data_IF_237003356532
#
_entry.id   IF_237003356532
#
_cell.length_a   1.000
_cell.length_b   1.000
_cell.length_c   1.000
_cell.angle_alpha   90.00
_cell.angle_beta   90.00
_cell.angle_gamma   90.00
#
_symmetry.space_group_name_H-M   'P 1'
#
loop_
_entity.id
_entity.type
_entity.pdbx_description
1 polymer ?
#
# COMPACT_ATOMS: atom_id res chain seq x y z
N UNK A 1 -7.09 -18.30 -3.66
CA UNK A 1 -8.03 -17.41 -1.87
C UNK A 1 -7.90 -18.73 -1.25
N UNK A 2 -7.59 -18.16 -0.42
CA UNK A 2 -7.01 -18.52 0.70
C UNK A 2 -7.80 -19.86 1.65
N UNK A 3 -7.38 -20.63 2.17
CA UNK A 3 -8.13 -21.86 2.19
C UNK A 3 -7.82 -21.53 4.13
N UNK A 4 -9.07 -22.07 4.67
CA UNK A 4 -8.48 -22.33 6.15
C UNK A 4 -9.31 -24.04 6.34
N UNK A 5 -8.91 -24.12 7.76
CA UNK A 5 -9.09 -25.67 7.57
C UNK A 5 -9.57 -25.06 9.70
N UNK A 6 -10.48 -25.57 9.86
CA UNK A 6 -11.10 -25.59 10.99
C UNK A 6 -11.08 -26.46 12.21
N UNK A 7 -10.30 -26.40 13.05
CA UNK A 7 -10.81 -27.52 14.15
C UNK A 7 -11.35 -27.13 15.52
N UNK A 8 -12.74 -27.57 15.71
CA UNK A 8 -13.40 -27.69 16.92
C UNK A 8 -14.28 -28.70 17.08
N UNK A 9 -14.59 -29.13 18.54
CA UNK A 9 -14.84 -30.40 19.18
C UNK A 9 -16.60 -29.94 19.37
N UNK A 10 -16.75 -28.53 19.05
CA UNK A 10 -17.88 -27.76 19.45
C UNK A 10 -18.55 -27.21 18.01
N UNK A 11 -19.58 -28.56 17.45
CA UNK A 11 -20.00 -27.92 15.97
C UNK A 11 -20.61 -26.74 16.03
N UNK A 12 -21.45 -26.04 16.35
CA UNK A 12 -22.14 -24.54 16.62
C UNK A 12 -20.83 -23.41 16.71
N UNK A 13 -20.00 -23.66 17.33
CA UNK A 13 -18.71 -22.62 17.53
C UNK A 13 -17.57 -22.51 15.83
N UNK A 14 -17.56 -24.05 15.29
CA UNK A 14 -16.87 -24.01 13.91
C UNK A 14 -17.50 -23.64 12.68
N UNK A 15 -19.18 -23.59 13.52
CA UNK A 15 -20.17 -23.24 12.08
C UNK A 15 -20.21 -21.47 12.20
N UNK A 16 -20.02 -21.16 13.50
CA UNK A 16 -19.65 -19.53 13.20
C UNK A 16 -18.52 -19.19 12.90
N UNK A 17 -17.64 -19.49 13.25
CA UNK A 17 -16.42 -19.29 12.76
C UNK A 17 -16.39 -19.31 11.33
N UNK A 18 -16.65 -20.71 11.00
CA UNK A 18 -16.59 -20.50 9.24
C UNK A 18 -17.75 -19.61 8.47
N UNK A 19 -18.98 -19.37 9.03
CA UNK A 19 -19.60 -17.75 8.30
C UNK A 19 -18.37 -16.66 8.48
N UNK A 20 -17.90 -16.55 10.08
CA UNK A 20 -16.94 -15.00 10.18
C UNK A 20 -15.66 -15.37 9.47
N UNK A 21 -14.95 -16.23 8.89
CA UNK A 21 -13.97 -16.57 7.79
C UNK A 21 -14.65 -16.23 6.12
N UNK A 22 -15.85 -17.00 6.11
CA UNK A 22 -16.44 -16.43 4.99
C UNK A 22 -16.89 -14.82 4.54
N UNK A 23 -17.47 -14.45 5.60
CA UNK A 23 -18.28 -13.14 5.45
C UNK A 23 -16.43 -11.94 5.29
N UNK A 24 -15.36 -12.23 5.45
CA UNK A 24 -14.38 -11.59 5.20
C UNK A 24 -14.08 -11.16 3.62
N UNK A 25 -14.62 -12.03 3.16
CA UNK A 25 -14.54 -12.29 0.99
C UNK A 25 -13.13 -12.27 0.57
N UNK A 26 -12.00 -12.97 1.84
CA UNK A 26 -10.54 -12.88 0.99
C UNK A 26 -10.09 -14.50 1.39
N UNK A 27 -11.33 -15.08 2.32
CA UNK A 27 -10.65 -16.48 2.38
C UNK A 27 -11.98 -17.23 2.41
N UNK A 28 -11.88 -19.19 2.26
CA UNK A 28 -12.87 -19.56 2.30
C UNK A 28 -12.67 -20.80 3.28
N UNK A 29 -13.38 -21.07 4.03
CA UNK A 29 -13.02 -23.00 4.79
C UNK A 29 -13.14 -23.95 3.78
N UNK A 30 -11.89 -24.83 4.00
CA UNK A 30 -11.94 -25.91 3.21
C UNK A 30 -11.92 -27.12 3.61
N UNK A 31 -12.22 -27.49 5.14
CA UNK A 31 -12.29 -28.33 5.53
C UNK A 31 -13.15 -27.73 7.27
N UNK A 32 -14.05 -29.21 7.76
CA UNK A 32 -13.91 -28.45 9.40
C UNK A 32 -13.83 -29.90 9.64
N UNK A 33 -12.92 -29.79 11.08
CA UNK A 33 -12.66 -30.83 11.57
C UNK A 33 -13.05 -31.27 13.29
N UNK A 34 -13.83 -32.10 13.64
CA UNK A 34 -14.57 -31.98 15.08
C UNK A 34 -13.34 -33.29 15.90
N UNK A 35 -13.03 -33.98 15.41
CA UNK A 35 -12.04 -35.30 15.76
C UNK A 35 -10.74 -35.04 15.59
N UNK A 36 -10.03 -34.86 16.73
CA UNK A 36 -8.49 -34.99 17.38
C UNK A 36 -7.51 -35.92 16.36
N UNK A 37 -8.08 -37.20 15.77
CA UNK A 37 -7.60 -38.12 15.37
C UNK A 37 -7.65 -38.20 13.80
N UNK A 38 -8.37 -37.69 13.45
CA UNK A 38 -8.54 -36.43 12.16
C UNK A 38 -7.70 -35.76 11.39
N UNK A 39 -7.16 -34.55 12.47
CA UNK A 39 -6.71 -33.24 12.30
C UNK A 39 -5.34 -33.50 11.76
N UNK A 40 -4.42 -34.61 11.83
CA UNK A 40 -2.98 -34.60 10.88
C UNK A 40 -3.02 -34.89 9.90
N UNK A 41 -4.40 -36.36 9.40
CA UNK A 41 -4.87 -36.78 8.21
C UNK A 41 -4.69 -35.66 7.59
N UNK A 42 -6.18 -34.87 7.60
CA UNK A 42 -6.70 -33.57 7.20
C UNK A 42 -6.01 -32.73 6.36
N UNK A 43 -4.54 -32.08 7.36
CA UNK A 43 -3.93 -31.10 7.75
C UNK A 43 -2.96 -31.65 6.01
N UNK A 44 -3.02 -32.78 5.93
CA UNK A 44 -1.37 -33.40 5.48
C UNK A 44 -2.31 -33.37 3.75
N UNK A 45 -3.69 -34.10 3.98
CA UNK A 45 -4.53 -34.15 2.54
C UNK A 45 -4.83 -32.75 1.65
N UNK A 46 -5.53 -31.94 2.60
CA UNK A 46 -6.26 -30.66 2.16
C UNK A 46 -5.16 -29.77 2.03
N UNK A 47 -3.67 -29.69 2.73
CA UNK A 47 -2.87 -28.55 3.03
C UNK A 47 -3.50 -27.04 2.73
N UNK A 48 -4.01 -26.77 3.82
CA UNK A 48 -4.74 -25.30 3.79
C UNK A 48 -3.62 -24.61 4.33
N UNK A 49 -4.24 -23.16 3.49
CA UNK A 49 -3.14 -22.16 3.77
C UNK A 49 -3.04 -21.70 5.00
N UNK A 50 -3.99 -22.17 6.28
CA UNK A 50 -4.17 -21.78 7.36
C UNK A 50 -5.08 -22.80 8.23
N UNK A 51 -4.79 -22.00 9.67
CA UNK A 51 -5.65 -23.45 10.60
C UNK A 51 -5.96 -22.55 11.50
N UNK A 52 -7.15 -22.68 12.10
CA UNK A 52 -8.07 -22.49 13.33
C UNK A 52 -8.31 -23.14 14.02
N UNK A 53 -7.81 -23.55 15.36
CA UNK A 53 -7.66 -24.02 16.28
C UNK A 53 -8.47 -23.72 17.29
N UNK A 54 -9.67 -24.40 17.86
CA UNK A 54 -10.31 -24.15 19.12
C UNK A 54 -9.81 -24.66 20.14
N UNK A 55 -9.30 -24.41 21.37
CA UNK A 55 -8.57 -24.73 22.43
C UNK A 55 -9.77 -25.43 22.92
N UNK A 56 -11.25 -25.55 23.09
CA UNK A 56 -11.93 -25.84 23.92
C UNK A 56 -11.84 -25.84 25.27
N UNK A 57 -12.68 -27.07 26.00
CA UNK A 57 -12.59 -27.96 27.05
C UNK A 57 -10.78 -28.37 27.19
N UNK A 58 -10.12 -28.89 26.51
CA UNK A 58 -8.86 -29.43 26.89
C UNK A 58 -7.77 -28.70 26.47
N UNK A 59 -7.36 -27.46 26.83
CA UNK A 59 -6.35 -26.49 25.98
C UNK A 59 -4.85 -27.37 25.68
N UNK A 60 -4.56 -27.86 26.93
CA UNK A 60 -3.21 -28.61 26.73
C UNK A 60 -2.98 -29.53 25.80
N UNK A 61 -4.07 -30.55 25.16
CA UNK A 61 -4.05 -31.28 24.63
C UNK A 61 -4.01 -31.16 23.61
N UNK A 62 -5.00 -29.98 23.04
CA UNK A 62 -5.01 -28.93 21.30
C UNK A 62 -3.62 -28.83 21.39
N UNK A 63 -2.96 -28.39 22.31
CA UNK A 63 -1.48 -27.68 21.66
C UNK A 63 -0.81 -28.76 21.33
N UNK A 64 -0.81 -29.74 22.43
CA UNK A 64 -0.03 -31.01 22.19
C UNK A 64 -0.29 -31.60 20.97
N UNK A 65 -1.46 -31.65 20.40
CA UNK A 65 -1.63 -32.04 18.93
C UNK A 65 -0.59 -31.17 17.93
N UNK A 66 -0.61 -30.20 18.14
CA UNK A 66 -0.02 -28.80 17.06
C UNK A 66 1.32 -29.27 17.15
N UNK A 67 1.80 -29.42 18.10
CA UNK A 67 3.55 -29.61 18.44
C UNK A 67 3.94 -31.13 18.02
N UNK A 68 3.06 -32.13 17.94
CA UNK A 68 3.21 -33.07 17.49
C UNK A 68 2.98 -33.53 15.67
N UNK A 69 2.59 -32.21 14.88
CA UNK A 69 2.63 -32.39 13.59
C UNK A 69 4.09 -32.07 12.90
N UNK A 70 4.52 -32.83 12.42
CA UNK A 70 5.48 -33.14 11.50
C UNK A 70 5.79 -31.86 10.62
N UNK A 71 6.23 -31.31 10.57
CA UNK A 71 6.94 -29.98 9.48
C UNK A 71 6.18 -28.52 10.33
N UNK A 72 6.71 -28.17 9.21
CA UNK A 72 5.58 -26.42 9.63
C UNK A 72 4.27 -26.82 9.95
N UNK A 73 3.61 -26.18 10.73
CA UNK A 73 2.22 -25.75 10.51
C UNK A 73 1.75 -24.45 9.71
N UNK A 74 0.14 -25.02 9.02
CA UNK A 74 0.03 -23.91 8.32
C UNK A 74 -0.16 -22.47 9.12
N UNK A 75 -0.40 -21.60 8.96
CA UNK A 75 -0.67 -20.07 9.29
C UNK A 75 -1.98 -20.41 10.09
N UNK A 76 -1.83 -20.46 11.63
CA UNK A 76 -2.20 -21.38 13.11
C UNK A 76 -2.51 -20.06 13.90
N UNK A 77 -4.26 -19.83 14.18
CA UNK A 77 -4.69 -18.76 14.97
C UNK A 77 -4.88 -19.36 15.87
N UNK A 78 -5.20 -19.34 17.06
CA UNK A 78 -6.13 -19.88 18.25
C UNK A 78 -7.11 -19.15 18.93
N UNK A 79 -8.18 -19.95 19.56
CA UNK A 79 -9.57 -19.57 20.42
C UNK A 79 -8.81 -20.60 21.39
N UNK A 80 -9.22 -19.58 22.55
CA UNK A 80 -9.18 -19.98 23.95
C UNK A 80 -8.74 -19.58 25.27
N UNK A 81 -8.98 -20.19 26.13
CA UNK A 81 -9.00 -19.62 27.67
C UNK A 81 -7.77 -18.56 28.09
N UNK A 82 -7.87 -17.15 27.80
CA UNK A 82 -7.32 -16.14 27.36
C UNK A 82 -6.63 -15.14 28.66
N UNK A 83 -7.17 -16.03 29.46
CA UNK A 83 -6.53 -15.65 31.12
C UNK A 83 -5.36 -16.27 31.72
N UNK A 84 -5.01 -17.43 30.88
CA UNK A 84 -3.73 -18.37 31.22
C UNK A 84 -2.90 -17.71 30.61
N UNK A 85 -2.04 -17.30 31.23
CA UNK A 85 -0.66 -16.28 30.38
C UNK A 85 0.41 -17.66 30.11
N UNK A 86 0.60 -18.76 30.33
CA UNK A 86 1.36 -20.05 30.25
C UNK A 86 0.69 -20.84 28.90
N UNK A 87 -0.67 -20.74 28.63
CA UNK A 87 -1.10 -21.44 27.44
C UNK A 87 -0.29 -20.15 26.32
N UNK A 88 -0.74 -19.05 26.45
CA UNK A 88 -0.53 -18.02 25.43
C UNK A 88 0.72 -18.07 25.10
N UNK A 89 1.70 -18.21 25.65
CA UNK A 89 3.40 -18.22 26.15
C UNK A 89 3.23 -19.87 25.09
N UNK A 90 2.91 -21.05 25.60
CA UNK A 90 3.00 -21.99 24.80
C UNK A 90 2.69 -22.36 23.48
N UNK A 91 1.51 -21.46 22.77
CA UNK A 91 1.12 -21.08 21.09
C UNK A 91 2.23 -20.28 20.97
N UNK A 92 2.35 -19.70 21.14
CA UNK A 92 3.09 -18.77 20.56
C UNK A 92 4.92 -19.21 20.41
N UNK A 93 5.31 -20.11 21.29
CA UNK A 93 6.27 -20.47 21.04
C UNK A 93 6.00 -21.96 20.15
N UNK A 94 5.15 -22.40 19.74
CA UNK A 94 4.56 -23.38 18.58
C UNK A 94 4.40 -22.55 17.25
N UNK A 95 4.83 -21.35 17.06
CA UNK A 95 4.05 -20.56 16.04
C UNK A 95 2.82 -19.66 15.54
N UNK A 96 1.86 -19.96 17.32
CA UNK A 96 0.77 -19.41 16.43
C UNK A 96 0.71 -17.90 16.45
N UNK A 97 0.14 -17.25 15.39
CA UNK A 97 0.05 -15.91 14.63
C UNK A 97 -0.88 -15.14 15.50
N UNK A 98 -1.90 -15.89 16.27
CA UNK A 98 -2.98 -15.13 17.07
C UNK A 98 -3.30 -15.66 18.20
N UNK A 99 -3.86 -15.07 19.03
CA UNK A 99 -4.89 -16.14 20.43
C UNK A 99 -5.75 -15.34 20.68
N UNK A 100 -7.04 -15.43 20.16
CA UNK A 100 -8.27 -15.27 20.97
C UNK A 100 -9.16 -15.26 21.64
N UNK A 101 -9.84 -14.98 22.59
CA UNK A 101 -10.80 -14.95 23.49
C UNK A 101 -11.96 -16.50 22.67
N UNK A 102 -12.47 -16.56 23.79
CA UNK A 102 -13.63 -18.16 23.38
C UNK A 102 -14.40 -17.11 22.46
N UNK A 103 -14.84 -16.08 22.71
CA UNK A 103 -16.04 -14.74 21.86
C UNK A 103 -15.56 -14.28 20.99
N UNK A 104 -14.04 -13.76 20.09
CA UNK A 104 -13.91 -12.83 19.46
C UNK A 104 -14.88 -11.91 18.73
N UNK A 105 -14.55 -10.96 19.02
CA UNK A 105 -15.63 -9.80 18.40
C UNK A 105 -15.36 -9.94 17.08
N UNK A 106 -16.43 -9.25 16.39
CA UNK A 106 -16.35 -9.69 14.64
C UNK A 106 -15.14 -8.63 14.10
N UNK A 107 -15.29 -7.57 14.93
CA UNK A 107 -13.96 -6.60 13.84
C UNK A 107 -12.86 -7.03 14.01
N UNK A 108 -12.27 -7.37 15.55
CA UNK A 108 -10.90 -8.06 15.82
C UNK A 108 -10.42 -9.35 15.15
N UNK A 109 -11.68 -10.49 15.17
CA UNK A 109 -11.74 -11.54 14.26
C UNK A 109 -11.22 -11.00 12.48
N UNK A 110 -12.21 -10.08 12.06
CA UNK A 110 -12.20 -9.92 10.39
C UNK A 110 -11.15 -9.25 10.11
N UNK A 111 -9.98 -8.65 11.32
CA UNK A 111 -8.90 -7.68 11.10
C UNK A 111 -7.81 -8.53 11.02
N UNK A 112 -7.68 -9.89 12.01
CA UNK A 112 -6.81 -10.60 12.22
C UNK A 112 -6.33 -11.49 10.87
N UNK A 113 -7.73 -12.13 10.96
CA UNK A 113 -8.03 -12.97 8.94
C UNK A 113 -7.48 -12.43 7.79
N UNK A 114 -7.57 -11.29 7.83
CA UNK A 114 -7.17 -10.42 6.65
C UNK A 114 -5.35 -10.57 6.53
N UNK A 115 -5.21 -9.90 8.19
CA UNK A 115 -3.59 -9.54 8.26
C UNK A 115 -3.30 -10.78 7.68
N UNK A 116 -3.56 -12.08 8.29
CA UNK A 116 -3.22 -13.69 7.90
C UNK A 116 -2.92 -14.05 6.97
N UNK A 117 -4.28 -13.72 6.07
CA UNK A 117 -4.11 -14.03 4.44
C UNK A 117 -2.89 -13.31 3.77
N UNK A 118 -2.87 -11.59 4.42
CA UNK A 118 -1.81 -11.12 3.89
C UNK A 118 -0.51 -11.42 4.27
N UNK A 119 -0.23 -11.95 5.30
CA UNK A 119 1.29 -12.39 5.49
C UNK A 119 1.15 -14.04 5.07
N UNK A 120 0.49 -14.55 4.73
CA UNK A 120 0.64 -15.77 4.75
C UNK A 120 0.76 -16.60 3.04
N UNK A 121 0.03 -15.61 1.96
CA UNK A 121 0.45 -15.91 0.85
C UNK A 121 1.31 -14.84 -0.13
N UNK A 122 1.90 -14.74 -0.48
CA UNK A 122 3.76 -14.02 -1.19
C UNK A 122 2.84 -13.57 -2.38
N UNK A 123 1.79 -14.43 -3.13
CA UNK A 123 0.92 -14.33 -4.17
C UNK A 123 -0.51 -13.51 -4.37
N UNK A 124 -0.89 -13.47 -3.26
CA UNK A 124 -2.10 -12.52 -2.73
C UNK A 124 -1.27 -11.13 -2.29
N UNK A 125 -0.19 -11.13 -1.68
CA UNK A 125 1.04 -9.57 -1.58
C UNK A 125 0.80 -8.84 -3.53
N UNK A 126 1.04 -10.37 -4.15
CA UNK A 126 0.92 -9.91 -5.43
C UNK A 126 -0.43 -9.61 -6.12
N UNK A 127 -1.21 -9.47 -5.46
CA UNK A 127 -2.34 -9.36 -6.06
C UNK A 127 -3.04 -7.83 -5.55
N UNK A 128 -2.47 -7.43 -4.26
CA UNK A 128 -2.99 -5.81 -3.58
C UNK A 128 -2.39 -4.88 -4.34
N UNK A 129 -2.89 -4.17 -4.50
CA UNK A 129 -2.02 -3.01 -5.29
C UNK A 129 -1.19 -2.46 -4.21
N UNK A 130 -0.15 -1.65 -4.59
CA UNK A 130 0.80 -0.91 -3.32
C UNK A 130 0.22 0.40 -3.59
N UNK A 131 0.52 1.50 -2.18
CA UNK A 131 0.24 2.60 -1.76
C UNK A 131 1.72 3.22 -2.28
N UNK A 132 1.55 4.28 -2.76
CA UNK A 132 2.66 5.34 -2.81
C UNK A 132 2.53 6.43 -2.66
N UNK A 133 2.92 7.08 -1.08
CA UNK A 133 2.26 8.81 -0.69
C UNK A 133 3.74 9.54 -1.55
N UNK A 134 2.97 10.69 -1.96
CA UNK A 134 3.85 11.56 -2.22
C UNK A 134 3.77 12.86 -2.00
N UNK A 135 4.91 13.11 -1.15
CA UNK A 135 4.85 14.37 -0.23
C UNK A 135 6.10 15.44 -0.45
N UNK A 136 5.51 16.51 -0.59
CA UNK A 136 6.58 17.94 -0.76
C UNK A 136 7.42 18.46 1.00
N UNK A 137 8.25 18.39 0.55
CA UNK A 137 9.23 19.31 1.85
C UNK A 137 8.61 20.38 2.29
N UNK A 138 8.59 21.62 0.92
CA UNK A 138 8.03 23.03 0.41
C UNK A 138 7.39 22.88 -0.40
N UNK A 139 6.36 23.94 -0.04
CA UNK A 139 5.43 24.44 -1.24
C UNK A 139 6.19 24.84 -1.96
N UNK A 140 5.39 23.99 -3.67
CA UNK A 140 5.94 24.32 -4.76
C UNK A 140 7.35 23.86 -5.27
N UNK A 141 7.63 22.58 -4.27
CA UNK A 141 8.96 21.75 -4.65
C UNK A 141 8.51 20.83 -5.57
N UNK A 142 7.22 21.05 -6.54
CA UNK A 142 6.36 20.02 -7.25
C UNK A 142 5.80 18.52 -6.86
N UNK A 143 5.56 18.51 -5.91
CA UNK A 143 5.01 16.85 -5.40
C UNK A 143 3.44 16.68 -5.87
N UNK A 144 2.65 17.09 -6.11
CA UNK A 144 1.71 16.87 -6.80
C UNK A 144 1.92 16.76 -8.69
N UNK A 145 3.12 17.74 -9.02
CA UNK A 145 3.19 17.30 -10.21
C UNK A 145 4.13 15.85 -10.76
N UNK A 146 5.11 15.34 -9.66
CA UNK A 146 5.34 14.13 -9.51
C UNK A 146 4.33 12.91 -8.80
N UNK A 147 3.47 13.03 -8.11
CA UNK A 147 2.10 12.36 -8.11
C UNK A 147 1.52 11.92 -8.91
N UNK A 148 0.78 13.04 -10.16
CA UNK A 148 0.47 12.86 -11.40
C UNK A 148 0.92 11.98 -12.66
N UNK A 149 2.34 12.74 -12.74
CA UNK A 149 3.26 12.03 -13.54
C UNK A 149 3.68 10.76 -13.13
N UNK A 150 4.01 10.33 -12.41
CA UNK A 150 4.42 8.62 -11.62
C UNK A 150 2.85 7.96 -12.08
N UNK A 151 1.72 8.64 -11.84
CA UNK A 151 0.23 7.56 -11.98
C UNK A 151 0.14 7.40 -13.16
N UNK A 152 0.54 8.29 -14.13
CA UNK A 152 0.63 8.52 -15.61
C UNK A 152 1.61 7.67 -16.28
N UNK A 153 2.95 7.31 -15.51
CA UNK A 153 4.04 6.51 -15.87
C UNK A 153 3.30 4.69 -15.55
N UNK A 154 2.68 4.73 -14.73
CA UNK A 154 2.62 3.40 -13.92
C UNK A 154 1.44 2.95 -15.27
N UNK A 155 0.50 3.70 -15.04
CA UNK A 155 -0.46 3.29 -16.01
C UNK A 155 -0.25 3.08 -17.48
N UNK A 156 0.92 3.96 -17.77
CA UNK A 156 2.30 3.00 -19.32
C UNK A 156 2.93 2.31 -18.87
N UNK A 157 3.04 1.92 -18.10
CA UNK A 157 3.76 0.28 -17.63
C UNK A 157 2.82 -0.82 -17.54
N UNK A 158 1.66 -0.43 -17.93
CA UNK A 158 0.38 -1.17 -17.81
C UNK A 158 -0.47 -2.05 -16.42
N UNK A 159 0.07 -0.83 -15.18
CA UNK A 159 -0.46 -0.84 -14.39
C UNK A 159 -2.34 -0.39 -14.08
N UNK A 160 -3.01 -0.83 -13.58
CA UNK A 160 -4.46 -0.17 -13.15
C UNK A 160 -4.32 0.77 -12.25
N UNK A 161 -4.33 2.48 -12.08
CA UNK A 161 -3.71 3.19 -11.38
C UNK A 161 -4.81 4.25 -10.93
N UNK A 162 -5.06 4.71 -9.20
CA UNK A 162 -5.85 5.59 -9.14
C UNK A 162 -5.05 6.68 -8.42
N UNK A 163 -5.14 7.78 -8.31
CA UNK A 163 -4.67 8.86 -7.97
C UNK A 163 -5.43 9.60 -7.00
N UNK A 164 -5.28 9.91 -5.64
CA UNK A 164 -6.16 10.41 -4.48
C UNK A 164 -5.37 12.07 -4.21
N UNK A 165 -6.32 12.33 -4.10
CA UNK A 165 -5.30 14.20 -3.97
C UNK A 165 -6.41 14.50 -2.95
N UNK A 166 -4.98 14.22 -1.33
CA UNK A 166 -5.11 15.15 -0.41
C UNK A 166 -4.64 15.86 0.29
N UNK A 167 -4.65 17.19 -0.91
CA UNK A 167 -3.93 18.57 -0.74
C UNK A 167 -4.91 19.54 -0.45
N UNK A 168 -6.55 19.36 -0.20
CA UNK A 168 -7.48 19.96 -0.15
C UNK A 168 -7.06 21.08 0.98
N UNK A 169 -7.45 22.77 1.14
CA UNK A 169 -8.92 22.35 -0.11
C UNK A 169 -9.25 23.16 -1.35
N UNK A 170 -7.46 23.10 -1.61
CA UNK A 170 -6.89 23.52 -2.93
C UNK A 170 -6.08 22.53 -3.80
N UNK A 171 -6.52 20.83 -3.93
CA UNK A 171 -6.13 20.05 -4.51
C UNK A 171 -5.88 20.35 -6.08
N UNK A 172 -4.94 20.07 -7.05
CA UNK A 172 -4.31 20.41 -8.30
C UNK A 172 -4.58 18.78 -9.13
N UNK A 173 -4.71 18.15 -8.25
CA UNK A 173 -4.81 16.62 -9.66
C UNK A 173 -6.02 16.74 -10.35
N UNK A 174 -6.86 17.46 -10.09
CA UNK A 174 -7.77 17.09 -11.36
C UNK A 174 -7.51 18.07 -12.78
N UNK A 175 -7.16 19.24 -11.97
CA UNK A 175 -6.17 20.49 -13.39
C UNK A 175 -5.45 19.77 -13.92
N UNK A 176 -4.53 18.94 -13.38
CA UNK A 176 -3.31 18.15 -13.98
C UNK A 176 -3.74 17.31 -15.41
N UNK A 177 -5.02 16.99 -15.06
CA UNK A 177 -5.65 15.87 -16.29
C UNK A 177 -6.33 16.55 -17.02
N UNK A 178 -7.24 17.91 -16.47
CA UNK A 178 -8.09 18.45 -17.24
C UNK A 178 -9.10 17.77 -17.31
N UNK A 179 -9.60 17.49 -15.94
CA UNK A 179 -11.03 16.63 -15.60
C UNK A 179 -11.74 17.76 -14.28
N UNK A 180 -12.81 17.51 -14.55
CA UNK A 180 -14.47 17.77 -13.88
C UNK A 180 -14.46 16.73 -12.99
N UNK A 181 -14.12 16.69 -11.75
CA UNK A 181 -14.64 15.72 -11.20
C UNK A 181 -15.96 15.98 -10.51
N UNK A 182 -17.34 14.81 -10.36
CA UNK A 182 -18.61 15.31 -10.03
C UNK A 182 -18.59 14.94 -7.92
N UNK A 183 -17.93 14.12 -8.06
CA UNK A 183 -17.43 13.70 -6.43
C UNK A 183 -15.95 13.73 -5.80
N UNK A 184 -16.07 13.88 -4.57
CA UNK A 184 -14.93 14.23 -4.50
C UNK A 184 -14.82 13.24 -2.55
N UNK A 185 -13.58 13.72 -2.30
CA UNK A 185 -13.06 12.67 -1.42
C UNK A 185 -14.00 12.85 -0.03
N UNK A 186 -14.53 14.13 -0.12
CA UNK A 186 -15.62 14.76 0.99
C UNK A 186 -17.05 14.02 0.91
N UNK A 187 -17.41 13.38 -0.23
CA UNK A 187 -18.73 13.01 -0.83
C UNK A 187 -18.24 11.37 -0.29
N UNK A 188 -17.30 10.87 -0.45
CA UNK A 188 -16.94 9.69 0.79
C UNK A 188 -16.93 9.84 2.40
N UNK A 189 -16.41 11.45 2.45
CA UNK A 189 -16.80 11.24 3.97
C UNK A 189 -18.01 11.56 5.09
N UNK A 190 -18.92 11.59 4.58
CA UNK A 190 -19.90 12.04 4.06
C UNK A 190 -20.96 10.68 3.86
N UNK A 191 -20.70 9.70 3.59
CA UNK A 191 -21.64 8.73 3.47
C UNK A 191 -21.56 7.76 4.49
N UNK A 192 -22.94 7.64 4.92
CA UNK A 192 -23.44 6.96 5.75
C UNK A 192 -23.13 5.63 5.01
N UNK A 193 -23.39 5.21 4.63
CA UNK A 193 -23.40 3.62 3.63
C UNK A 193 -22.60 2.98 3.96
N UNK A 194 -22.04 1.49 4.18
CA UNK A 194 -20.82 1.17 3.94
C UNK A 194 -19.91 1.53 2.25
N UNK A 195 -19.24 2.06 2.36
CA UNK A 195 -17.81 1.91 1.36
C UNK A 195 -17.39 0.94 0.68
N UNK A 196 -18.47 0.21 -0.15
CA UNK A 196 -17.80 -0.44 -1.14
C UNK A 196 -17.17 -0.57 -2.24
N UNK A 197 -16.49 -1.74 -3.38
CA UNK A 197 -15.91 -0.69 -4.15
C UNK A 197 -16.81 -0.19 -5.47
N UNK A 198 -18.06 -0.84 -5.53
CA UNK A 198 -19.02 -0.25 -6.67
C UNK A 198 -19.28 0.99 -6.18
N UNK A 199 -19.52 1.78 -5.33
CA UNK A 199 -19.56 2.95 -4.61
C UNK A 199 -18.76 3.27 -5.19
N UNK A 200 -17.41 3.44 -4.91
CA UNK A 200 -16.24 3.80 -4.95
C UNK A 200 -16.03 4.23 -6.73
N UNK A 201 -15.83 2.92 -7.54
CA UNK A 201 -15.99 3.25 -8.92
C UNK A 201 -17.27 4.42 -9.41
N UNK A 202 -17.93 4.35 -8.92
CA UNK A 202 -19.07 5.40 -9.20
C UNK A 202 -18.25 7.52 -8.91
N UNK A 203 -17.69 7.31 -8.19
CA UNK A 203 -16.82 8.57 -7.33
C UNK A 203 -15.56 8.86 -7.92
N UNK A 204 -14.94 7.90 -9.00
CA UNK A 204 -13.96 8.22 -9.32
C UNK A 204 -14.17 8.80 -10.51
N UNK A 205 -13.39 10.00 -11.12
CA UNK A 205 -12.92 10.04 -12.24
C UNK A 205 -11.96 9.87 -12.88
N UNK A 206 -12.32 9.08 -14.19
CA UNK A 206 -11.40 8.44 -15.49
C UNK A 206 -10.94 9.64 -16.51
N UNK A 207 -9.87 9.34 -16.23
CA UNK A 207 -8.96 10.35 -17.35
C UNK A 207 -8.38 9.23 -18.90
N UNK A 208 -8.11 10.30 -19.98
CA UNK A 208 -8.06 9.15 -21.15
C UNK A 208 -6.74 8.64 -21.04
N UNK A 209 -5.79 8.82 -19.95
CA UNK A 209 -5.03 8.32 -20.09
C UNK A 209 -4.84 6.85 -19.42
N UNK A 210 -6.18 6.48 -18.42
CA UNK A 210 -6.58 5.15 -17.82
C UNK A 210 -6.37 5.35 -16.59
N UNK A 211 -5.90 6.73 -15.96
CA UNK A 211 -5.63 7.29 -14.31
C UNK A 211 -6.64 7.35 -14.46
N UNK A 212 -7.35 6.78 -13.04
CA UNK A 212 -8.33 7.49 -12.04
C UNK A 212 -8.28 7.80 -11.03
N UNK A 213 -9.12 8.79 -10.62
CA UNK A 213 -8.65 10.27 -9.88
C UNK A 213 -10.04 10.23 -8.63
N UNK A 214 -9.69 10.01 -7.46
CA UNK A 214 -10.35 10.90 -5.98
C UNK A 214 -9.69 12.26 -5.96
N UNK A 215 -10.52 13.49 -6.43
CA UNK A 215 -10.54 14.46 -6.51
C UNK A 215 -10.33 14.74 -4.89
N UNK A 216 -9.72 16.17 -4.81
CA UNK A 216 -10.03 16.48 -3.28
C UNK A 216 -11.10 17.62 -3.40
N UNK A 217 -11.99 18.06 -2.41
CA UNK A 217 -12.75 19.21 -2.52
C UNK A 217 -12.30 20.34 -2.09
N UNK A 218 -13.40 21.11 -2.84
CA UNK A 218 -13.05 22.63 -3.57
C UNK A 218 -13.42 23.59 -2.56
N UNK A 219 -14.04 23.28 -1.60
CA UNK A 219 -15.01 23.74 -0.34
C UNK A 219 -14.53 23.78 0.33
N UNK A 220 -13.53 24.81 1.49
CA UNK A 220 -13.32 24.79 2.65
C UNK A 220 -14.27 23.92 3.74
N UNK A 221 -15.40 24.00 3.43
CA UNK A 221 -16.39 23.38 4.45
C UNK A 221 -16.54 21.41 4.54
N UNK A 222 -16.43 21.20 3.15
CA UNK A 222 -16.32 20.02 2.64
C UNK A 222 -15.00 19.78 3.48
N UNK A 223 -14.20 19.69 3.28
CA UNK A 223 -12.43 19.70 3.45
C UNK A 223 -12.61 19.44 5.04
N UNK A 224 -12.73 20.50 5.66
CA UNK A 224 -13.47 20.28 7.48
C UNK A 224 -14.10 18.62 7.85
N UNK A 225 -14.77 18.00 6.74
CA UNK A 225 -15.39 16.83 7.42
C UNK A 225 -13.93 15.82 6.60
N UNK A 226 -13.07 16.00 6.43
CA UNK A 226 -12.60 14.73 6.40
C UNK A 226 -11.40 14.57 7.02
N UNK A 227 -11.21 13.34 7.66
CA UNK A 227 -10.39 13.07 9.15
C UNK A 227 -9.70 11.63 8.84
N UNK A 228 -8.57 11.30 9.22
CA UNK A 228 -7.81 9.87 8.88
C UNK A 228 -8.65 8.81 9.16
N UNK A 229 -9.80 8.47 10.11
CA UNK A 229 -10.36 7.33 9.86
C UNK A 229 -11.28 7.27 8.43
N UNK A 230 -11.25 8.22 7.58
CA UNK A 230 -11.72 8.22 5.87
C UNK A 230 -10.76 7.56 4.93
N UNK A 231 -9.34 8.43 5.57
CA UNK A 231 -8.55 8.36 4.47
C UNK A 231 -7.90 6.05 5.03
N UNK A 232 -8.60 5.75 5.75
CA UNK A 232 -8.08 4.39 6.56
C UNK A 232 -9.19 3.61 5.64
N UNK A 233 -10.38 4.17 5.51
CA UNK A 233 -11.02 3.03 4.76
C UNK A 233 -11.23 3.16 3.38
N UNK A 234 -10.52 4.37 3.10
CA UNK A 234 -10.89 4.38 1.83
C UNK A 234 -9.67 3.46 0.76
N UNK A 235 -9.03 3.56 1.50
CA UNK A 235 -7.09 3.41 1.19
C UNK A 235 -7.12 1.96 0.65
N UNK A 236 -7.46 1.03 1.97
CA UNK A 236 -7.64 -0.66 1.30
C UNK A 236 -8.85 -1.11 0.50
N UNK A 237 -10.33 -0.62 0.25
CA UNK A 237 -10.36 -0.92 -0.78
C UNK A 237 -10.06 -0.21 -2.37
N UNK A 238 -9.48 0.97 -2.12
CA UNK A 238 -8.77 1.40 -3.23
C UNK A 238 -7.49 -0.35 -3.66
N UNK A 239 -6.96 -0.32 -2.86
CA UNK A 239 -5.89 -1.05 -2.89
C UNK A 239 -6.28 -2.42 -3.42
N UNK A 240 -7.37 -2.91 -2.96
CA UNK A 240 -7.83 -4.09 -3.18
C UNK A 240 -8.52 -4.21 -5.11
N UNK A 241 -8.63 -2.70 -5.81
CA UNK A 241 -9.49 -2.47 -6.82
C UNK A 241 -8.03 -2.38 -7.77
N UNK A 242 -7.21 -1.54 -7.28
CA UNK A 242 -5.82 -1.16 -8.25
C UNK A 242 -4.65 -1.92 -8.26
N UNK A 243 -3.83 -1.72 -8.94
CA UNK A 243 -2.47 -2.38 -8.94
C UNK A 243 -1.58 -1.06 -8.02
N UNK A 244 -2.17 0.12 -7.99
CA UNK A 244 -1.31 1.17 -7.62
C UNK A 244 -2.49 2.13 -7.16
N UNK A 245 -1.64 2.10 -6.10
CA UNK A 245 -2.79 3.95 -5.13
C UNK A 245 -1.70 5.27 -5.07
N UNK A 246 -1.62 5.90 -6.43
CA UNK A 246 -1.05 6.66 -5.66
C UNK A 246 -1.85 8.01 -4.63
N UNK A 247 -1.06 8.63 -3.80
CA UNK A 247 -1.36 9.22 -3.00
C UNK A 247 -0.80 10.89 -3.00
N UNK A 248 -1.39 11.52 -3.37
CA UNK A 248 -0.33 13.12 -3.17
C UNK A 248 -0.89 14.02 -1.80
N UNK A 249 0.16 13.65 -0.95
CA UNK A 249 0.02 14.28 0.26
C UNK A 249 0.27 15.47 0.49
N UNK A 250 -0.77 16.38 1.50
CA UNK A 250 -0.55 17.65 1.72
C UNK A 250 0.78 17.51 2.85
N UNK A 251 1.72 18.62 2.40
CA UNK A 251 2.75 18.91 3.33
C UNK A 251 2.35 19.19 5.10
N UNK A 252 1.03 19.49 5.18
CA UNK A 252 0.32 19.68 6.54
C UNK A 252 0.29 18.00 7.34
N UNK A 253 1.12 18.01 7.91
CA UNK A 253 0.65 17.49 9.31
C UNK A 253 -0.38 16.89 10.12
N UNK A 254 -1.89 16.83 8.93
CA UNK A 254 -2.82 16.66 9.51
C UNK A 254 -3.41 14.88 9.70
N UNK A 255 -4.57 14.85 10.65
CA UNK A 255 -4.96 12.98 10.26
C UNK A 255 -4.40 12.36 9.06
N UNK A 256 -5.01 13.05 7.93
CA UNK A 256 -5.61 12.52 6.55
C UNK A 256 -4.24 12.21 6.08
N UNK A 257 -3.11 13.03 6.23
CA UNK A 257 -1.93 13.10 6.09
C UNK A 257 -1.29 11.81 6.73
N UNK A 258 -1.19 11.85 7.58
CA UNK A 258 -0.62 11.16 8.86
C UNK A 258 -1.20 9.56 8.47
N UNK A 259 -2.21 9.17 8.21
CA UNK A 259 -3.20 8.24 7.85
C UNK A 259 -2.43 7.53 6.62
N UNK A 260 -2.44 8.15 5.76
CA UNK A 260 -2.04 8.14 4.48
C UNK A 260 -0.23 7.63 4.27
N UNK A 261 0.33 8.53 4.94
CA UNK A 261 1.62 7.99 5.78
C UNK A 261 2.14 6.93 5.99
N UNK A 262 0.98 6.50 6.86
CA UNK A 262 1.07 5.15 8.03
C UNK A 262 1.07 4.03 6.52
N UNK A 263 -0.58 3.89 6.23
CA UNK A 263 -0.63 3.29 5.01
C UNK A 263 -0.02 2.75 4.01
N UNK A 264 1.14 4.12 3.68
CA UNK A 264 2.15 3.67 2.33
C UNK A 264 2.72 2.58 2.45
N UNK A 265 3.20 2.24 1.46
CA UNK A 265 4.21 1.07 1.04
C UNK A 265 5.63 1.73 1.31
N UNK A 266 5.67 2.68 0.20
CA UNK A 266 6.51 4.13 0.11
C UNK A 266 5.71 5.30 0.28
N UNK A 267 6.81 6.41 0.88
CA UNK A 267 6.93 7.58 0.44
C UNK A 267 8.25 7.69 -0.01
N UNK A 268 7.73 9.33 -1.03
CA UNK A 268 8.51 9.53 -1.80
C UNK A 268 8.26 11.36 -1.18
N UNK A 269 9.43 11.46 -0.65
CA UNK A 269 9.72 12.77 -0.11
C UNK A 269 10.42 13.42 -1.53
N UNK A 270 9.57 14.50 -2.03
CA UNK A 270 10.48 15.48 -2.77
C UNK A 270 10.85 17.05 -2.34
N UNK A 271 11.81 16.82 -3.03
CA UNK A 271 12.98 18.41 -2.34
C UNK A 271 13.36 18.68 -3.82
N UNK A 272 13.94 20.08 -3.55
CA UNK A 272 14.92 20.99 -4.60
C UNK A 272 16.38 20.83 -4.03
N UNK A 273 17.13 21.27 -5.23
CA UNK A 273 18.75 21.36 -5.41
C UNK A 273 18.79 22.86 -4.50
N UNK A 274 18.24 23.01 -2.99
CA UNK A 274 18.18 24.23 -2.36
C UNK A 274 18.65 24.03 -0.92
N UNK A 275 19.54 25.36 -0.13
CA UNK A 275 19.36 24.62 1.56
C UNK A 275 18.21 24.43 1.61
N UNK A 276 17.18 25.57 1.74
CA UNK A 276 16.18 25.82 2.61
C UNK A 276 15.20 24.28 2.49
N UNK A 277 14.73 24.11 1.06
CA UNK A 277 14.09 22.80 1.03
C UNK A 277 14.93 21.48 1.36
N UNK A 278 16.09 21.17 1.50
CA UNK A 278 17.34 20.24 2.09
C UNK A 278 16.96 20.02 3.60
N UNK A 279 17.09 21.06 4.12
CA UNK A 279 16.89 21.09 5.80
C UNK A 279 15.43 20.67 5.98
N UNK A 280 14.42 21.32 5.33
CA UNK A 280 12.93 20.79 5.52
C UNK A 280 13.15 18.95 5.28
N UNK A 281 13.58 18.71 4.06
CA UNK A 281 14.05 17.30 3.70
C UNK A 281 14.25 16.36 5.30
N UNK A 282 15.39 17.06 5.86
CA UNK A 282 15.89 16.31 6.79
C UNK A 282 15.37 16.57 7.89
N UNK A 283 14.28 17.66 8.19
CA UNK A 283 13.37 17.58 9.24
C UNK A 283 11.83 17.05 9.30
N UNK A 284 11.58 16.93 7.84
CA UNK A 284 10.43 15.65 7.50
C UNK A 284 10.96 13.94 7.81
N UNK A 285 12.51 13.81 7.54
CA UNK A 285 12.66 12.37 7.86
C UNK A 285 13.05 12.35 9.29
N UNK A 286 13.28 12.86 9.62
CA UNK A 286 13.06 13.03 11.66
C UNK A 286 11.70 12.49 11.96
N UNK A 287 10.54 13.54 11.49
CA UNK A 287 9.53 13.20 11.87
C UNK A 287 8.91 11.44 11.45
N UNK A 288 9.18 11.31 10.40
CA UNK A 288 9.04 9.95 9.75
C UNK A 288 9.50 8.76 10.53
N UNK A 289 10.83 9.43 10.78
CA UNK A 289 11.68 8.31 11.81
C UNK A 289 11.25 8.42 13.04
N UNK A 290 10.16 9.13 13.64
CA UNK A 290 9.75 9.11 15.10
C UNK A 290 8.73 8.64 15.04
N UNK A 291 7.99 7.96 13.54
CA UNK A 291 6.62 7.32 13.07
C UNK A 291 7.21 5.87 13.07
N UNK A 292 8.56 5.23 13.11
CA UNK A 292 8.74 4.32 12.37
C UNK A 292 8.26 4.07 10.60
N UNK A 293 8.64 5.08 10.00
CA UNK A 293 8.34 5.00 8.82
C UNK A 293 9.38 5.55 7.69
N UNK A 294 10.37 4.67 8.03
CA UNK A 294 12.09 5.06 7.93
C UNK A 294 12.62 4.32 6.67
N UNK A 295 13.63 3.86 6.70
CA UNK A 295 14.60 3.51 6.32
C UNK A 295 14.26 2.92 5.01
N UNK A 296 13.67 1.33 4.30
CA UNK A 296 13.37 1.03 2.91
C UNK A 296 12.05 1.87 2.51
N UNK A 297 10.89 2.05 3.52
CA UNK A 297 10.10 3.05 2.82
C UNK A 297 9.96 4.34 2.86
N UNK A 298 10.77 5.02 2.97
CA UNK A 298 10.90 6.92 3.19
C UNK A 298 12.22 6.76 1.48
N UNK A 299 11.67 7.14 0.13
CA UNK A 299 12.45 7.91 -0.51
C UNK A 299 12.79 8.82 -0.79
N UNK A 300 14.26 9.57 -1.14
CA UNK A 300 14.01 11.40 -1.38
C UNK A 300 14.03 11.44 -3.26
N UNK A 301 13.08 12.28 -3.34
CA UNK A 301 13.16 12.83 -5.25
C UNK A 301 13.99 14.15 -5.14
N UNK A 302 15.29 14.01 -5.68
CA UNK A 302 15.64 15.12 -5.92
C UNK A 302 14.59 16.29 -7.67
N UNK A 303 14.03 16.82 -7.04
CA UNK A 303 13.15 17.29 -8.06
C UNK A 303 13.88 18.62 -9.55
N UNK A 304 13.54 18.91 -10.20
CA UNK A 304 13.94 20.13 -11.24
C UNK A 304 15.57 20.17 -11.35
N UNK A 305 16.12 18.79 -11.09
CA UNK A 305 17.60 18.89 -10.82
C UNK A 305 18.04 19.20 -12.37
N UNK A 306 19.14 20.20 -11.77
CA UNK A 306 20.47 20.46 -13.27
C UNK A 306 21.79 20.53 -12.21
N UNK A 307 22.68 19.69 -13.47
CA UNK A 307 23.92 19.70 -13.20
C UNK A 307 24.68 20.91 -12.79
N UNK A 308 24.26 22.15 -13.46
CA UNK A 308 24.22 23.49 -13.23
C UNK A 308 23.74 24.44 -11.52
N UNK A 309 23.35 23.53 -10.55
CA UNK A 309 22.78 23.39 -9.93
C UNK A 309 23.60 24.31 -8.56
N UNK A 310 23.89 24.96 -8.18
CA UNK A 310 24.64 25.44 -6.76
C UNK A 310 25.12 24.03 -5.78
N UNK A 311 23.88 23.89 -5.15
CA UNK A 311 24.26 22.94 -4.56
C UNK A 311 24.22 21.35 -5.36
N UNK A 312 24.91 20.61 -4.99
CA UNK A 312 25.35 19.51 -5.77
C UNK A 312 24.89 17.98 -4.84
N UNK A 313 24.66 17.03 -5.96
CA UNK A 313 24.50 15.61 -4.86
C UNK A 313 25.36 15.66 -4.07
N UNK A 314 26.41 15.94 -3.84
CA UNK A 314 26.98 15.77 -2.79
C UNK A 314 26.77 16.53 -1.30
N UNK A 315 26.30 17.35 -1.40
CA UNK A 315 25.85 18.35 -0.53
C UNK A 315 24.51 17.94 -0.04
N UNK A 316 23.26 17.42 -0.98
CA UNK A 316 22.55 16.82 -0.70
C UNK A 316 22.98 15.65 0.35
N UNK A 317 23.83 14.60 -0.23
CA UNK A 317 24.57 13.59 0.81
C UNK A 317 24.88 14.02 1.94
N UNK A 318 25.65 14.56 2.37
CA UNK A 318 25.83 15.65 3.67
C UNK A 318 25.01 15.84 4.10
N UNK A 319 23.90 17.02 3.35
CA UNK A 319 22.52 16.83 4.33
C UNK A 319 21.48 15.90 5.07
N UNK A 320 21.39 15.21 4.55
CA UNK A 320 20.19 14.01 4.30
C UNK A 320 20.92 12.79 4.80
N UNK A 321 22.08 12.22 4.65
CA UNK A 321 22.91 10.99 5.06
C UNK A 321 22.78 10.07 3.65
N UNK A 322 22.32 9.96 2.60
CA UNK A 322 22.44 9.55 1.52
C UNK A 322 22.37 10.18 0.33
N UNK A 323 22.31 9.78 -1.16
CA UNK A 323 22.09 10.64 -2.10
C UNK A 323 20.75 10.16 -2.62
N UNK A 324 20.18 11.15 -3.37
CA UNK A 324 18.60 10.83 -3.89
C UNK A 324 18.33 9.52 -4.63
N UNK A 325 17.28 9.50 -4.01
CA UNK A 325 17.09 7.70 -4.67
C UNK A 325 16.26 7.95 -6.14
N UNK A 326 15.89 9.41 -6.04
CA UNK A 326 15.44 9.73 -7.94
C UNK A 326 15.73 10.78 -8.13
N UNK A 327 16.44 11.38 -9.40
CA UNK A 327 16.24 12.20 -9.93
C UNK A 327 15.40 12.59 -10.93
N UNK A 328 14.85 13.78 -10.66
CA UNK A 328 13.75 14.43 -12.29
C UNK A 328 14.57 15.58 -12.99
N UNK A 329 14.68 15.28 -13.76
CA UNK A 329 15.73 16.68 -14.49
C UNK A 329 14.58 18.20 -14.62
N UNK A 330 15.18 19.23 -14.35
CA UNK A 330 14.66 20.16 -15.02
C UNK A 330 14.28 20.56 -16.48
N UNK A 331 12.72 20.54 -16.48
CA UNK A 331 12.29 20.75 -18.16
C UNK A 331 10.96 21.73 -17.81
N UNK A 332 10.81 23.00 -17.46
CA UNK A 332 9.79 23.65 -17.38
C UNK A 332 8.85 23.96 -18.21
N UNK A 333 9.72 23.69 -19.38
CA UNK A 333 8.53 24.51 -20.50
C UNK A 333 7.74 22.77 -21.13
N UNK A 334 8.37 21.77 -20.94
CA UNK A 334 7.28 20.90 -21.19
C UNK A 334 6.39 20.52 -19.96
N UNK A 335 6.73 20.68 -18.97
CA UNK A 335 5.87 20.50 -17.68
C UNK A 335 4.98 21.34 -17.32
N UNK A 336 5.39 22.60 -18.07
CA UNK A 336 4.08 23.96 -17.58
C UNK A 336 2.78 23.36 -19.06
N UNK A 337 4.17 22.95 -19.85
CA UNK A 337 2.96 22.79 -21.17
C UNK A 337 1.36 21.31 -20.91
N UNK A 338 2.22 20.45 -20.09
CA UNK A 338 1.64 19.16 -19.99
C UNK A 338 0.56 20.01 -18.67
N UNK A 339 0.82 20.58 -17.90
CA UNK A 339 0.06 21.19 -17.02
C UNK A 339 -1.32 21.97 -17.32
N UNK A 340 -0.95 23.07 -18.43
CA UNK A 340 -1.50 23.79 -19.25
C UNK A 340 -2.38 22.92 -20.11
N UNK A 341 -2.23 21.86 -20.37
CA UNK A 341 -2.96 21.00 -21.52
C UNK A 341 -3.97 19.82 -20.75
N UNK A 342 -3.78 19.93 -19.30
CA UNK A 342 -4.37 19.41 -18.70
C UNK A 342 -3.87 16.95 -19.34
N UNK A 343 -2.75 17.42 -19.48
CA UNK A 343 -2.32 15.97 -20.18
C UNK A 343 -0.79 15.33 -19.76
N UNK A 344 -0.82 14.20 -19.49
CA UNK A 344 1.04 13.46 -19.11
C UNK A 344 1.87 14.14 -19.70
N UNK A 345 3.28 14.15 -19.71
CA UNK A 345 4.07 14.16 -20.12
C UNK A 345 4.34 13.23 -21.42
N UNK A 346 3.94 11.77 -20.68
CA UNK A 346 4.39 11.19 -21.86
C UNK A 346 3.33 11.22 -23.11
N UNK A 347 2.19 11.94 -22.84
CA UNK A 347 1.11 12.43 -24.17
C UNK A 347 1.61 13.73 -25.27
N UNK A 348 2.00 14.43 -23.92
CA UNK A 348 2.69 16.51 -24.82
C UNK A 348 4.42 15.76 -25.52
N UNK A 349 5.74 15.34 -24.76
CA UNK A 349 6.13 15.03 -25.40
C UNK A 349 7.15 13.77 -25.11
N UNK A 350 6.67 12.62 -25.87
CA UNK A 350 7.12 11.34 -25.29
C UNK A 350 8.51 11.03 -26.14
N UNK A 351 9.15 10.54 -24.95
CA UNK A 351 10.59 10.18 -25.49
C UNK A 351 11.33 11.64 -25.00
N UNK A 352 11.03 12.54 -24.31
CA UNK A 352 11.71 13.54 -23.42
C UNK A 352 12.88 13.31 -22.63
N UNK A 353 13.64 13.90 -21.77
CA UNK A 353 14.44 13.24 -20.77
C UNK A 353 14.09 13.42 -19.74
N UNK A 354 13.16 14.30 -19.32
CA UNK A 354 11.87 14.18 -18.53
C UNK A 354 10.86 13.16 -17.88
N UNK A 355 10.09 13.18 -19.43
CA UNK A 355 9.30 11.63 -19.33
C UNK A 355 10.12 10.56 -19.68
N UNK A 356 11.07 10.02 -19.80
CA UNK A 356 12.24 9.12 -19.63
C UNK A 356 12.57 8.68 -18.26
N UNK A 357 12.63 10.36 -17.49
CA UNK A 357 13.03 10.18 -16.29
C UNK A 357 11.76 9.53 -15.14
N UNK A 358 10.57 10.13 -15.49
CA UNK A 358 9.34 9.71 -14.89
C UNK A 358 8.88 8.08 -14.96
N UNK A 359 8.95 7.70 -16.16
CA UNK A 359 9.37 5.98 -16.68
C UNK A 359 9.86 5.37 -15.72
N UNK A 360 11.65 5.67 -15.83
CA UNK A 360 11.97 5.03 -14.30
C UNK A 360 11.64 5.26 -13.11
N UNK A 361 11.25 6.42 -12.75
CA UNK A 361 11.00 6.76 -11.53
C UNK A 361 9.70 5.82 -11.19
N UNK A 362 8.87 5.24 -11.96
CA UNK A 362 7.77 4.09 -12.22
C UNK A 362 8.19 2.86 -12.25
N UNK A 363 9.97 2.57 -12.86
CA UNK A 363 10.36 1.14 -12.95
C UNK A 363 10.87 0.97 -11.27
N UNK A 364 11.42 1.88 -11.00
CA UNK A 364 11.97 2.32 -9.72
C UNK A 364 11.13 1.93 -8.46
N UNK A 365 9.93 2.56 -8.54
CA UNK A 365 8.96 2.59 -7.67
C UNK A 365 8.64 1.00 -7.66
N UNK A 366 8.17 0.17 -8.74
CA UNK A 366 7.69 -1.04 -9.18
C UNK A 366 9.15 -1.89 -8.22
N UNK A 367 10.65 -1.76 -8.67
CA UNK A 367 11.68 -2.29 -7.34
C UNK A 367 11.38 -2.29 -6.16
N UNK A 368 11.09 -1.13 -5.58
CA UNK A 368 10.84 -0.90 -4.07
C UNK A 368 9.89 -0.96 -3.80
N UNK A 369 8.94 -1.11 -4.30
CA UNK A 369 7.78 -2.32 -3.57
C UNK A 369 7.71 -3.67 -3.71
N UNK A 370 8.52 -4.23 -4.70
CA UNK A 370 8.65 -5.86 -4.92
C UNK A 370 7.85 -6.21 -5.94
N UNK A 371 7.59 -5.59 -6.76
CA UNK A 371 6.38 -5.98 -7.84
C UNK A 371 6.96 -5.65 -8.97
N UNK A 372 7.02 -7.35 -9.66
CA UNK A 372 6.92 -7.42 -11.34
C UNK A 372 7.06 -6.07 -12.62
N UNK A 373 7.39 -5.53 -13.25
CA UNK A 373 7.06 -5.31 -14.38
C UNK A 373 6.11 -5.79 -15.20
N UNK A 374 4.91 -5.48 -15.58
CA UNK A 374 4.02 -6.34 -16.58
C UNK A 374 4.63 -6.80 -17.85
N UNK A 375 5.09 -7.87 -17.94
CA UNK A 375 5.91 -8.14 -19.86
C UNK A 375 5.16 -7.77 -21.08
N UNK A 376 4.02 -6.72 -21.20
CA UNK A 376 3.63 -6.58 -21.82
C UNK A 376 4.40 -4.81 -23.01
N UNK A 377 5.40 -4.77 -21.99
CA UNK A 377 6.23 -3.44 -22.00
C UNK A 377 7.95 -3.81 -22.02
N UNK A 378 8.10 -5.16 -22.28
CA UNK A 378 9.32 -5.43 -22.31
C UNK A 378 10.24 -6.05 -24.05
N UNK A 379 8.71 -5.46 -24.91
CA UNK A 379 9.18 -5.81 -26.10
C UNK A 379 9.74 -5.25 -26.74
N UNK A 380 9.67 -3.93 -26.61
CA UNK A 380 10.21 -2.74 -27.38
C UNK A 380 11.25 -1.94 -26.55
N UNK A 381 12.89 -2.15 -26.88
CA UNK A 381 14.10 -1.83 -26.66
C UNK A 381 14.38 -1.37 -25.31
N UNK A 382 14.26 -2.05 -24.46
CA UNK A 382 15.32 -1.97 -23.20
C UNK A 382 15.86 -3.11 -22.84
N UNK A 383 15.52 -4.15 -23.05
CA UNK A 383 16.27 -5.37 -22.53
C UNK A 383 17.66 -5.79 -22.87
N UNK A 384 18.33 -4.34 -24.23
CA UNK A 384 19.35 -5.07 -24.88
C UNK A 384 20.42 -4.09 -24.36
N UNK A 385 20.49 -3.21 -23.58
CA UNK A 385 21.62 -2.17 -22.72
C UNK A 385 21.66 -2.23 -21.55
N UNK A 386 21.24 -3.30 -20.88
CA UNK A 386 21.42 -2.90 -19.21
C UNK A 386 22.32 -4.12 -18.95
N UNK A 387 23.27 -5.17 -19.80
CA UNK A 387 23.86 -5.93 -19.47
C UNK A 387 25.38 -5.64 -19.33
N UNK A 388 25.29 -4.21 -19.62
CA UNK A 388 26.50 -4.03 -19.69
C UNK A 388 27.16 -3.21 -18.63
N UNK A 389 26.34 -2.76 -17.26
CA UNK A 389 26.62 -1.83 -16.45
C UNK A 389 27.00 -2.69 -14.99
N UNK A 390 26.86 -3.50 -14.79
CA UNK A 390 27.25 -4.96 -13.72
C UNK A 390 28.47 -5.47 -13.25
N UNK A 391 29.37 -5.20 -14.88
CA UNK A 391 30.56 -6.24 -14.49
C UNK A 391 31.72 -5.38 -14.48
N UNK A 392 32.14 -3.86 -13.74
CA UNK A 392 33.10 -3.74 -13.35
C UNK A 392 33.17 -3.44 -12.40
N UNK A 393 33.47 -4.19 -10.73
CA UNK A 393 34.29 -3.37 -10.09
C UNK A 393 33.81 -4.64 -8.84
N UNK A 394 35.24 -5.73 -9.48
CA UNK A 394 36.33 -6.04 -8.18
C UNK A 394 37.32 -4.99 -8.17
#
# INVERSE_FOLDING_TARGET
MFSFAIFSEEPAFASEIEKQISATGVARVAIVISDQDQLLGALKSEKPDGLFVDLGHAPHLALDLLESFPGALPLTVVSGPHTESALILRAMHLGVKHFFPPAPSREEFTSVIVDLVRTGNPDHLASEGRVVAVMGTKGGVGATVIACQLAASLQEAGGRVVLVDLNYPLGDVALHFDVEPTYTLADLARAEQELDATYLRTILKGHESGVQILAAPTLMEDAESIHGVHVERVLPILRSEFDWVIVDVSRSWNEASIQALTLADQILLVTLFDVPTLNHARQHKKLLEGMALNGSRTRTVGNRYSKSDSVTVGDFKRVLGSEPDALIPNDYAITAESVNQGRPIGQVSRGSTIHKAYRRLALDVYAWCGVAVPRAHSAQGIAGRFRGVFSRRT
#
